data_IF_747858878136
#
_entry.id   IF_747858878136
#
_cell.length_a   1.000
_cell.length_b   1.000
_cell.length_c   1.000
_cell.angle_alpha   90.00
_cell.angle_beta   90.00
_cell.angle_gamma   90.00
#
_symmetry.space_group_name_H-M   'P 1'
#
loop_
_entity.id
_entity.type
_entity.pdbx_description
1 polymer ?
#
# COMPACT_ATOMS: atom_id res chain seq x y z
N UNK A 1 -4.52 22.56 -26.23
CA UNK A 1 -5.23 21.91 -27.64
C UNK A 1 -3.83 21.07 -27.87
N UNK A 2 -4.11 19.68 -27.01
CA UNK A 2 -3.81 18.30 -27.32
C UNK A 2 -4.15 17.59 -26.39
N UNK A 3 -5.30 16.54 -26.43
CA UNK A 3 -6.43 15.36 -26.22
C UNK A 3 -5.59 13.99 -26.74
N UNK A 4 -5.44 13.20 -25.19
CA UNK A 4 -6.08 11.93 -25.51
C UNK A 4 -5.43 11.24 -26.32
N UNK A 5 -4.79 10.20 -25.68
CA UNK A 5 -4.44 8.76 -26.58
C UNK A 5 -4.53 7.76 -25.22
N UNK A 6 -5.81 7.57 -24.46
CA UNK A 6 -5.89 6.09 -23.56
C UNK A 6 -7.55 6.06 -24.08
N UNK A 7 -7.75 5.60 -25.56
CA UNK A 7 -8.81 4.25 -25.35
C UNK A 7 -8.55 3.55 -26.25
N UNK A 8 -8.60 2.35 -26.46
CA UNK A 8 -8.99 1.52 -28.05
C UNK A 8 -8.26 -0.02 -27.54
N UNK A 9 -8.98 -0.86 -26.47
CA UNK A 9 -8.42 -2.20 -26.27
C UNK A 9 -9.94 -2.71 -25.75
N UNK A 10 -11.00 -2.35 -26.02
CA UNK A 10 -12.42 -3.10 -25.59
C UNK A 10 -13.63 -3.08 -26.80
N UNK A 11 -13.31 -4.06 -27.57
CA UNK A 11 -14.74 -4.04 -28.46
C UNK A 11 -13.93 -4.51 -29.85
N UNK A 12 -14.47 -6.08 -29.88
CA UNK A 12 -14.65 -6.82 -31.44
C UNK A 12 -15.57 -8.17 -31.06
N UNK A 13 -16.49 -7.95 -31.28
CA UNK A 13 -17.16 -9.15 -32.14
C UNK A 13 -16.92 -10.66 -31.21
N UNK A 14 -18.56 -11.19 -30.64
CA UNK A 14 -18.77 -12.14 -30.81
C UNK A 14 -20.29 -12.13 -31.51
N UNK A 15 -19.67 -12.46 -32.76
CA UNK A 15 -21.46 -12.72 -33.71
C UNK A 15 -21.54 -14.04 -34.14
N UNK A 16 -22.29 -14.92 -32.92
CA UNK A 16 -22.57 -16.67 -33.27
C UNK A 16 -24.85 -16.26 -33.53
N UNK A 17 -24.85 -16.69 -34.79
CA UNK A 17 -26.47 -16.77 -34.55
C UNK A 17 -27.15 -17.92 -34.29
N UNK A 18 -27.93 -18.09 -33.36
CA UNK A 18 -28.98 -18.74 -33.40
C UNK A 18 -30.22 -17.95 -32.19
N UNK A 19 -31.58 -18.27 -33.04
CA UNK A 19 -32.57 -17.43 -32.36
C UNK A 19 -33.50 -17.89 -30.96
N UNK A 20 -33.85 -17.47 -30.03
CA UNK A 20 -34.71 -17.24 -29.13
C UNK A 20 -34.91 -15.96 -28.88
N UNK A 21 -36.26 -15.34 -29.58
CA UNK A 21 -36.90 -14.13 -28.45
C UNK A 21 -37.52 -14.75 -27.81
N UNK A 22 -37.41 -14.49 -26.38
CA UNK A 22 -39.16 -13.40 -25.29
C UNK A 22 -38.86 -13.52 -23.86
N UNK A 23 -39.18 -12.85 -23.24
CA UNK A 23 -39.13 -12.63 -21.65
C UNK A 23 -37.64 -12.06 -21.12
N UNK A 24 -38.41 -10.68 -20.73
CA UNK A 24 -38.12 -9.68 -19.65
C UNK A 24 -36.81 -8.83 -19.49
N UNK A 25 -37.09 -7.81 -20.30
CA UNK A 25 -36.45 -6.55 -20.23
C UNK A 25 -36.25 -6.02 -18.82
N UNK A 26 -35.26 -6.18 -18.28
CA UNK A 26 -35.37 -4.54 -17.04
C UNK A 26 -33.91 -4.58 -17.04
N UNK A 27 -33.83 -3.63 -17.79
CA UNK A 27 -32.25 -2.75 -18.17
C UNK A 27 -32.09 -1.61 -16.98
N UNK A 28 -30.97 -2.10 -16.27
CA UNK A 28 -30.83 -0.88 -15.16
C UNK A 28 -30.49 0.12 -15.65
N UNK A 29 -30.82 1.07 -14.92
CA UNK A 29 -30.56 2.57 -15.35
C UNK A 29 -28.69 2.49 -15.74
N UNK A 30 -28.56 3.10 -16.91
CA UNK A 30 -27.59 3.70 -17.55
C UNK A 30 -26.68 4.49 -16.47
N UNK A 31 -25.87 4.41 -15.48
CA UNK A 31 -24.68 4.97 -14.83
C UNK A 31 -24.16 5.70 -15.38
N UNK A 32 -24.08 6.76 -16.16
CA UNK A 32 -23.16 7.65 -16.46
C UNK A 32 -21.80 8.13 -15.78
N UNK A 33 -20.60 7.26 -16.02
CA UNK A 33 -19.79 7.24 -15.02
C UNK A 33 -18.41 8.13 -15.95
N UNK A 34 -18.43 9.16 -16.89
CA UNK A 34 -17.79 9.83 -17.33
C UNK A 34 -17.65 11.37 -16.79
N UNK A 35 -17.75 11.91 -15.70
CA UNK A 35 -17.26 13.03 -14.94
C UNK A 35 -16.69 12.88 -13.90
N UNK A 36 -15.45 12.47 -13.78
CA UNK A 36 -14.45 12.29 -12.52
C UNK A 36 -14.38 11.18 -12.08
N UNK A 37 -13.15 10.89 -12.36
CA UNK A 37 -12.53 9.48 -11.52
C UNK A 37 -12.66 9.45 -9.78
N UNK A 38 -13.64 7.92 -9.50
CA UNK A 38 -13.45 7.82 -8.44
C UNK A 38 -13.75 6.39 -8.19
N UNK A 39 -12.63 5.85 -7.71
CA UNK A 39 -12.49 4.56 -7.26
C UNK A 39 -13.47 3.82 -6.04
N UNK A 40 -13.89 2.52 -6.07
CA UNK A 40 -14.58 1.72 -5.98
C UNK A 40 -13.88 0.94 -4.31
N UNK A 41 -14.32 1.03 -3.58
CA UNK A 41 -13.90 0.10 -2.56
C UNK A 41 -12.42 -0.85 -3.21
N UNK A 42 -11.53 -0.70 -3.02
CA UNK A 42 -10.31 -2.00 -3.25
C UNK A 42 -9.43 -2.22 -3.04
N UNK A 43 -9.23 -3.39 -2.58
CA UNK A 43 -7.86 -3.88 -1.83
C UNK A 43 -7.02 -4.16 -2.89
N UNK A 44 -5.88 -3.51 -2.56
CA UNK A 44 -4.71 -3.90 -4.01
C UNK A 44 -3.56 -4.96 -2.89
N UNK A 45 -3.30 -5.47 -3.70
CA UNK A 45 -2.00 -6.30 -2.79
C UNK A 45 -0.48 -6.60 -3.56
N UNK A 46 0.64 -6.07 -2.99
CA UNK A 46 1.98 -6.18 -3.86
C UNK A 46 2.90 -7.68 -2.94
N UNK A 47 3.43 -8.23 -3.71
CA UNK A 47 4.63 -9.15 -3.02
C UNK A 47 6.53 -8.97 -3.26
N UNK A 48 7.38 -8.05 -2.73
CA UNK A 48 8.65 -8.07 -3.06
C UNK A 48 8.80 -9.61 -2.98
N UNK A 49 9.08 -10.25 -4.14
CA UNK A 49 10.52 -11.56 -4.10
C UNK A 49 11.76 -11.19 -3.90
N UNK A 50 12.11 -10.14 -2.51
CA UNK A 50 13.16 -9.72 -2.47
C UNK A 50 14.66 -10.55 -2.95
N UNK A 51 14.29 -12.22 -3.16
CA UNK A 51 15.60 -13.21 -3.57
C UNK A 51 15.42 -13.23 -5.52
N UNK A 52 14.68 -12.80 -5.74
CA UNK A 52 14.71 -12.73 -7.40
C UNK A 52 14.99 -11.89 -7.90
N UNK A 53 16.40 -12.14 -8.09
CA UNK A 53 16.91 -10.97 -9.54
C UNK A 53 17.01 -11.29 -10.90
N UNK A 54 16.62 -10.21 -11.73
CA UNK A 54 16.04 -10.39 -12.86
C UNK A 54 17.20 -9.68 -14.09
N UNK A 55 17.06 -10.21 -14.98
CA UNK A 55 18.61 -10.63 -15.88
C UNK A 55 17.60 -10.48 -17.57
N UNK A 56 18.12 -9.42 -18.31
CA UNK A 56 17.42 -9.13 -19.49
C UNK A 56 17.52 -10.52 -20.50
N UNK A 57 18.86 -11.11 -19.98
CA UNK A 57 19.41 -12.41 -20.68
C UNK A 57 20.25 -13.05 -20.18
N UNK A 58 20.92 -14.22 -20.30
CA UNK A 58 21.39 -15.30 -19.80
C UNK A 58 23.20 -14.38 -19.82
N UNK A 59 23.71 -13.69 -20.98
CA UNK A 59 24.94 -12.91 -20.84
C UNK A 59 24.83 -12.10 -19.94
N UNK A 60 23.66 -10.95 -19.46
CA UNK A 60 23.73 -10.53 -18.40
C UNK A 60 24.50 -11.04 -16.81
N UNK A 61 24.05 -12.50 -16.59
CA UNK A 61 24.00 -13.54 -15.36
C UNK A 61 25.36 -13.79 -15.85
N UNK A 62 25.88 -14.03 -16.55
CA UNK A 62 26.99 -14.51 -16.94
C UNK A 62 28.47 -13.62 -16.52
N UNK A 63 27.89 -12.38 -16.73
CA UNK A 63 28.79 -10.65 -16.96
C UNK A 63 29.16 -10.65 -14.93
N UNK A 64 27.63 -11.04 -14.37
CA UNK A 64 27.70 -10.19 -12.66
C UNK A 64 28.12 -10.95 -12.11
N UNK A 65 27.77 -12.51 -12.30
CA UNK A 65 29.04 -13.82 -11.59
C UNK A 65 30.03 -14.03 -12.08
N UNK A 66 30.70 -13.09 -12.72
CA UNK A 66 32.18 -13.35 -13.02
C UNK A 66 32.89 -11.94 -13.03
N UNK A 67 32.18 -10.67 -13.04
CA UNK A 67 32.73 -9.35 -12.72
C UNK A 67 33.79 -9.30 -11.51
N UNK A 68 33.72 -10.23 -10.79
CA UNK A 68 35.23 -9.82 -9.49
C UNK A 68 36.45 -10.22 -10.13
N UNK A 69 36.44 -10.61 -11.42
CA UNK A 69 37.90 -10.81 -12.61
C UNK A 69 37.50 -9.87 -13.76
N UNK A 70 37.74 -8.68 -13.60
CA UNK A 70 37.87 -7.93 -14.77
C UNK A 70 37.41 -8.40 -16.25
N UNK A 71 36.43 -8.67 -16.69
CA UNK A 71 36.64 -9.54 -17.70
C UNK A 71 34.64 -8.83 -18.61
N UNK A 72 35.17 -7.88 -18.73
CA UNK A 72 33.80 -7.23 -19.63
C UNK A 72 34.49 -7.65 -21.33
N UNK A 73 34.03 -9.08 -21.55
CA UNK A 73 34.62 -9.29 -23.38
C UNK A 73 34.15 -8.12 -24.07
N UNK A 74 33.31 -6.78 -23.93
CA UNK A 74 32.45 -5.89 -25.27
C UNK A 74 32.21 -4.91 -23.80
N UNK A 75 32.58 -3.65 -24.09
CA UNK A 75 31.78 -2.70 -23.55
C UNK A 75 30.16 -2.50 -23.51
N UNK A 76 29.72 -3.53 -23.62
CA UNK A 76 27.91 -2.98 -23.82
C UNK A 76 27.44 -3.62 -22.70
N UNK A 77 27.36 -2.49 -22.01
CA UNK A 77 26.55 -2.36 -20.86
C UNK A 77 25.02 -2.50 -20.99
N UNK A 78 24.73 -3.81 -21.02
CA UNK A 78 23.44 -4.46 -20.97
C UNK A 78 22.12 -3.64 -20.20
N UNK A 79 20.83 -2.86 -20.49
CA UNK A 79 20.64 -2.35 -20.31
C UNK A 79 19.28 -2.91 -19.12
N UNK A 80 19.27 -2.26 -17.54
CA UNK A 80 18.41 -2.97 -16.73
C UNK A 80 17.52 -2.53 -16.96
N UNK A 81 16.74 -3.66 -16.20
CA UNK A 81 14.69 -3.58 -16.11
C UNK A 81 14.74 -1.82 -15.34
N UNK A 82 13.58 -1.59 -16.15
CA UNK A 82 13.15 -0.47 -15.29
C UNK A 82 12.21 -0.56 -14.11
N UNK A 83 12.26 0.39 -13.03
CA UNK A 83 11.32 0.06 -11.67
C UNK A 83 9.55 -0.27 -12.68
N UNK A 84 8.87 -0.14 -12.25
CA UNK A 84 7.81 -1.10 -12.28
C UNK A 84 7.56 -1.57 -14.16
N UNK A 85 8.91 -2.12 -14.55
CA UNK A 85 8.50 -2.75 -16.06
C UNK A 85 8.25 -4.26 -15.67
N UNK A 86 7.05 -4.43 -16.40
CA UNK A 86 6.33 -5.22 -16.61
C UNK A 86 6.78 -6.31 -17.35
N UNK A 87 6.97 -7.74 -16.52
CA UNK A 87 7.70 -8.72 -17.29
C UNK A 87 7.11 -9.92 -17.69
N UNK A 88 5.86 -9.94 -17.09
CA UNK A 88 4.82 -11.36 -16.77
C UNK A 88 3.69 -10.21 -16.41
N UNK A 89 2.12 -11.14 -17.64
CA UNK A 89 1.10 -10.22 -17.17
C UNK A 89 0.13 -11.37 -16.62
N UNK A 90 -0.42 -11.95 -16.08
CA UNK A 90 -1.47 -12.62 -15.79
C UNK A 90 -3.05 -12.33 -15.52
N UNK A 91 -3.39 -11.15 -16.45
CA UNK A 91 -4.92 -10.82 -16.45
C UNK A 91 -4.69 -9.50 -15.21
N UNK A 92 -5.08 -10.28 -13.83
CA UNK A 92 -5.37 -9.91 -12.81
C UNK A 92 -4.25 -9.55 -11.96
N UNK A 93 -3.19 -9.54 -12.40
CA UNK A 93 -1.76 -9.15 -11.55
C UNK A 93 -0.82 -9.18 -12.65
N UNK A 94 0.24 -8.89 -12.37
CA UNK A 94 1.60 -8.46 -12.83
C UNK A 94 2.70 -8.75 -12.25
N UNK A 95 3.90 -9.21 -12.87
CA UNK A 95 5.13 -9.45 -12.37
C UNK A 95 6.14 -8.29 -12.70
N UNK A 96 6.50 -7.41 -11.89
CA UNK A 96 7.21 -6.45 -12.22
C UNK A 96 8.86 -5.97 -12.03
N UNK A 97 9.65 -5.43 -12.24
CA UNK A 97 10.98 -5.18 -11.77
C UNK A 97 10.78 -4.25 -11.01
N UNK A 98 11.22 -4.17 -9.75
CA UNK A 98 11.78 -3.10 -8.49
C UNK A 98 13.46 -3.19 -8.19
N UNK A 99 13.41 -2.05 -8.07
CA UNK A 99 15.01 -1.06 -7.56
C UNK A 99 14.55 -1.45 -5.69
N UNK A 100 15.13 -2.18 -4.98
CA UNK A 100 15.32 -1.68 -3.86
C UNK A 100 15.90 -0.47 -3.04
N UNK A 101 15.74 0.60 -3.59
CA UNK A 101 16.07 2.08 -4.05
C UNK A 101 17.32 2.19 -4.46
N UNK A 102 17.92 1.20 -4.77
CA UNK A 102 19.33 1.69 -5.17
C UNK A 102 19.03 1.48 -6.72
N UNK A 103 19.05 2.81 -7.81
CA UNK A 103 18.69 2.20 -9.12
C UNK A 103 19.66 1.52 -10.15
N UNK A 104 21.30 1.46 -9.27
CA UNK A 104 22.39 0.60 -9.68
C UNK A 104 22.18 -0.82 -9.19
N UNK A 105 21.41 -0.74 -8.73
CA UNK A 105 21.35 -2.36 -8.04
C UNK A 105 20.50 -3.46 -9.29
N UNK A 106 20.45 -4.96 -8.88
CA UNK A 106 19.96 -5.45 -9.57
C UNK A 106 18.51 -5.56 -9.32
N UNK A 107 17.49 -5.31 -10.12
CA UNK A 107 16.22 -5.56 -9.94
C UNK A 107 15.67 -6.98 -9.44
N UNK A 108 14.55 -6.36 -8.48
CA UNK A 108 14.07 -7.96 -7.69
C UNK A 108 13.13 -7.95 -9.05
N UNK A 109 12.26 -9.14 -8.58
CA UNK A 109 10.92 -9.51 -8.80
C UNK A 109 9.71 -8.87 -7.72
N UNK A 110 8.51 -8.03 -8.31
CA UNK A 110 7.63 -7.55 -7.22
C UNK A 110 6.27 -8.10 -8.18
N UNK A 111 5.57 -8.71 -7.36
CA UNK A 111 4.39 -8.91 -8.06
C UNK A 111 2.93 -8.20 -7.27
N UNK A 112 2.79 -7.36 -8.56
CA UNK A 112 1.16 -6.50 -7.97
C UNK A 112 0.42 -6.75 -8.75
N UNK A 113 -0.50 -7.06 -7.85
CA UNK A 113 -2.34 -7.18 -8.33
C UNK A 113 -3.50 -5.69 -8.69
N UNK A 114 -4.23 -6.32 -9.55
CA UNK A 114 -5.42 -5.44 -9.37
C UNK A 114 -5.89 -5.33 -8.61
N UNK A 115 -6.48 -4.09 -8.13
CA UNK A 115 -7.34 -4.24 -6.71
C UNK A 115 -8.76 -4.92 -6.87
N UNK A 116 -8.73 -5.48 -5.97
CA UNK A 116 -9.82 -6.26 -5.96
C UNK A 116 -11.28 -5.36 -4.97
N UNK A 117 -12.32 -5.67 -5.93
CA UNK A 117 -13.69 -5.05 -5.23
C UNK A 117 -13.77 -5.63 -3.49
N UNK A 118 -13.97 -4.11 -2.95
CA UNK A 118 -14.33 -4.86 -0.57
C UNK A 118 -15.72 -5.47 -1.07
N UNK A 119 -15.58 -7.18 -1.47
CA UNK A 119 -16.79 -7.53 -1.69
C UNK A 119 -16.98 -9.28 -1.87
N UNK A 120 -17.85 -9.94 -2.11
CA UNK A 120 -18.17 -11.21 -2.23
C UNK A 120 -17.59 -11.78 -3.21
N UNK A 121 -17.43 -10.79 -4.79
CA UNK A 121 -16.58 -10.72 -5.95
C UNK A 121 -15.62 -10.95 -6.11
N UNK A 122 -14.97 -9.79 -5.57
CA UNK A 122 -13.33 -9.22 -5.39
C UNK A 122 -12.75 -10.63 -4.05
N UNK A 123 -13.46 -10.79 -3.38
CA UNK A 123 -12.82 -12.10 -2.52
C UNK A 123 -12.50 -13.47 -3.37
N UNK A 124 -13.40 -13.67 -3.68
CA UNK A 124 -13.29 -15.15 -5.09
C UNK A 124 -12.27 -14.63 -6.09
N UNK A 125 -12.46 -13.14 -6.76
CA UNK A 125 -11.26 -13.16 -7.73
C UNK A 125 -9.87 -13.13 -7.24
N UNK A 126 -9.82 -12.12 -5.58
CA UNK A 126 -8.78 -12.49 -5.09
C UNK A 126 -7.83 -13.92 -4.69
N UNK A 127 -9.39 -14.77 -4.47
CA UNK A 127 -8.88 -16.68 -4.08
C UNK A 127 -8.13 -16.92 -5.35
N UNK A 128 -9.01 -16.91 -6.57
CA UNK A 128 -8.27 -17.02 -8.07
C UNK A 128 -6.82 -16.80 -8.50
N UNK A 129 -7.09 -15.19 -8.22
CA UNK A 129 -5.75 -14.38 -8.74
C UNK A 129 -4.07 -14.82 -7.71
N UNK A 130 -4.75 -15.44 -6.02
CA UNK A 130 -3.60 -16.11 -5.63
C UNK A 130 -2.85 -17.49 -5.88
N UNK A 131 -4.54 -18.22 -5.94
CA UNK A 131 -4.20 -19.53 -6.65
C UNK A 131 -3.18 -19.50 -8.30
N UNK A 132 -3.62 -18.73 -8.88
CA UNK A 132 -2.36 -18.70 -10.26
C UNK A 132 -1.41 -17.92 -9.72
N UNK A 133 -1.03 -17.04 -8.88
CA UNK A 133 0.64 -16.57 -8.27
C UNK A 133 0.81 -17.98 -7.72
N UNK A 134 0.23 -18.35 -6.99
CA UNK A 134 1.09 -19.51 -5.98
C UNK A 134 1.74 -20.84 -7.65
N UNK A 135 0.61 -20.89 -7.84
CA UNK A 135 1.32 -21.93 -8.93
C UNK A 135 2.41 -21.68 -10.16
N UNK A 136 2.73 -20.28 -10.40
CA UNK A 136 3.61 -19.54 -11.15
C UNK A 136 4.82 -19.54 -10.42
N UNK A 137 4.54 -19.76 -8.95
CA UNK A 137 5.94 -19.30 -8.43
C UNK A 137 6.33 -21.04 -7.79
N UNK A 138 5.41 -21.83 -7.62
CA UNK A 138 6.01 -22.92 -7.49
C UNK A 138 6.50 -23.85 -8.55
N UNK A 139 5.85 -23.70 -10.36
CA UNK A 139 6.36 -23.87 -11.25
C UNK A 139 7.97 -23.28 -11.17
N UNK A 140 8.49 -22.00 -11.12
CA UNK A 140 9.33 -21.25 -11.04
C UNK A 140 10.26 -21.59 -10.33
N UNK A 141 10.15 -21.89 -9.13
CA UNK A 141 11.02 -22.67 -8.53
C UNK A 141 11.46 -24.55 -8.43
N UNK A 142 10.87 -25.31 -8.87
CA UNK A 142 10.84 -26.38 -9.18
C UNK A 142 11.80 -26.00 -11.08
N UNK A 143 10.99 -25.64 -11.97
CA UNK A 143 12.14 -25.08 -12.99
C UNK A 143 13.40 -24.39 -12.66
N UNK A 144 13.61 -23.67 -11.44
CA UNK A 144 15.02 -23.54 -10.78
C UNK A 144 16.08 -24.45 -10.30
N UNK A 145 14.79 -25.49 -9.61
CA UNK A 145 15.80 -26.72 -9.52
C UNK A 145 16.39 -27.35 -10.55
N UNK A 146 15.58 -27.27 -11.41
CA UNK A 146 16.19 -27.92 -12.68
C UNK A 146 17.65 -27.66 -13.75
N UNK A 147 17.44 -25.93 -13.74
CA UNK A 147 18.07 -25.45 -14.33
C UNK A 147 19.35 -24.67 -13.65
N UNK A 148 19.82 -24.87 -12.47
CA UNK A 148 20.72 -24.55 -11.95
C UNK A 148 20.41 -23.43 -10.98
N UNK A 149 19.01 -22.48 -10.74
CA UNK A 149 19.27 -21.41 -10.45
C UNK A 149 18.36 -19.96 -11.32
N UNK A 150 18.44 -20.69 -12.61
CA UNK A 150 18.28 -19.38 -13.61
C UNK A 150 17.21 -20.23 -14.72
N UNK A 151 16.00 -19.28 -14.50
CA UNK A 151 14.95 -19.64 -15.34
C UNK A 151 13.74 -19.10 -16.44
N UNK A 152 13.74 -18.90 -17.40
CA UNK A 152 13.47 -18.40 -18.61
C UNK A 152 12.36 -18.51 -18.57
N UNK A 153 11.40 -16.39 -18.28
CA UNK A 153 10.17 -16.56 -18.11
C UNK A 153 9.35 -16.90 -19.42
N UNK A 154 9.73 -17.38 -20.70
CA UNK A 154 9.22 -17.46 -21.95
C UNK A 154 8.65 -18.96 -21.92
N UNK A 155 9.19 -19.69 -20.70
CA UNK A 155 9.12 -21.07 -20.54
C UNK A 155 7.64 -21.33 -19.76
N UNK A 156 7.53 -20.48 -19.04
CA UNK A 156 6.45 -20.63 -17.96
C UNK A 156 4.95 -21.45 -19.03
N UNK A 157 4.50 -21.66 -17.80
CA UNK A 157 2.96 -22.27 -18.68
C UNK A 157 1.81 -21.82 -17.90
N UNK A 158 0.81 -21.53 -19.14
CA UNK A 158 -0.79 -20.66 -18.51
C UNK A 158 -1.37 -19.70 -19.65
N UNK A 159 -2.20 -19.12 -19.66
CA UNK A 159 -2.43 -17.91 -20.42
C UNK A 159 -1.95 -16.50 -19.92
N UNK A 160 -0.58 -16.55 -19.66
CA UNK A 160 0.36 -15.80 -19.33
C UNK A 160 1.16 -15.07 -20.03
N UNK A 161 0.99 -13.35 -20.23
CA UNK A 161 1.54 -13.25 -21.35
C UNK A 161 3.25 -12.29 -21.04
N UNK A 162 4.06 -13.11 -21.67
CA UNK A 162 5.48 -12.02 -21.82
C UNK A 162 5.04 -11.42 -22.79
N UNK A 163 5.79 -10.22 -22.65
CA UNK A 163 6.07 -8.93 -23.36
C UNK A 163 7.17 -9.09 -24.69
N UNK A 164 6.42 -9.23 -25.46
CA UNK A 164 8.25 -9.56 -26.58
C UNK A 164 9.07 -9.14 -26.22
N UNK A 165 9.73 -7.98 -26.00
CA UNK A 165 10.90 -7.23 -25.66
C UNK A 165 11.59 -7.99 -24.47
N UNK A 166 10.62 -8.56 -23.41
CA UNK A 166 10.74 -9.55 -22.13
C UNK A 166 11.23 -10.85 -22.25
N UNK A 167 11.05 -11.35 -23.67
CA UNK A 167 11.41 -12.79 -24.23
C UNK A 167 12.41 -13.42 -23.39
N UNK A 168 13.41 -12.51 -23.70
CA UNK A 168 14.98 -13.17 -23.36
C UNK A 168 15.26 -13.15 -21.89
N UNK A 169 14.41 -12.72 -20.88
CA UNK A 169 14.46 -12.01 -20.01
C UNK A 169 14.21 -13.45 -19.02
N UNK A 170 15.82 -13.82 -18.09
CA UNK A 170 15.81 -14.57 -17.04
C UNK A 170 15.77 -14.21 -15.54
N UNK A 171 15.21 -15.03 -14.32
CA UNK A 171 14.97 -14.82 -13.40
C UNK A 171 15.90 -15.67 -12.40
N UNK A 172 16.82 -15.53 -11.96
CA UNK A 172 17.38 -15.97 -10.41
C UNK A 172 16.66 -16.12 -9.31
N UNK A 173 16.33 -17.52 -9.35
CA UNK A 173 15.01 -18.00 -8.07
C UNK A 173 15.62 -19.04 -7.28
N UNK A 174 15.88 -18.38 -5.96
CA UNK A 174 15.88 -19.05 -4.87
C UNK A 174 15.81 -20.61 -4.32
N UNK A 175 16.05 -21.56 -4.33
CA UNK A 175 15.48 -22.74 -3.73
C UNK A 175 14.15 -22.93 -2.87
N UNK A 176 13.87 -21.23 -2.39
CA UNK A 176 12.80 -20.96 -1.59
C UNK A 176 11.81 -19.56 -2.12
N UNK A 177 10.86 -19.53 -2.13
CA UNK A 177 10.13 -18.61 -2.90
C UNK A 177 9.36 -17.70 -1.46
N UNK A 178 10.35 -16.60 -1.38
CA UNK A 178 10.12 -16.24 0.35
C UNK A 178 9.75 -14.02 -0.40
N UNK A 179 8.71 -14.03 0.02
CA UNK A 179 8.16 -12.29 -0.33
C UNK A 179 8.12 -11.69 0.77
N UNK A 180 7.81 -10.41 0.75
CA UNK A 180 7.37 -9.45 1.72
C UNK A 180 6.49 -9.01 1.42
N UNK A 181 5.21 -8.53 1.96
CA UNK A 181 3.59 -8.41 1.61
C UNK A 181 3.91 -7.02 2.09
N UNK A 182 3.23 -6.38 1.26
CA UNK A 182 2.28 -4.65 1.06
C UNK A 182 0.66 -5.31 1.20
N UNK A 183 0.23 -4.06 1.15
CA UNK A 183 -1.40 -3.57 0.92
C UNK A 183 -1.61 -2.65 0.56
N UNK A 184 -2.23 -2.34 -0.05
CA UNK A 184 -2.81 -0.69 -0.48
C UNK A 184 -4.38 -0.51 -0.34
N UNK A 185 -5.05 -0.31 0.72
CA UNK A 185 -6.40 0.01 0.90
C UNK A 185 -7.14 1.33 1.29
N UNK A 186 -8.74 1.86 1.09
CA UNK A 186 -8.91 2.76 1.86
C UNK A 186 -9.26 2.19 3.17
N UNK A 187 -9.11 2.67 4.07
CA UNK A 187 -9.69 3.10 5.52
C UNK A 187 -10.16 4.18 6.14
N UNK A 188 -11.48 4.13 6.56
CA UNK A 188 -12.14 5.36 7.03
C UNK A 188 -11.27 5.49 8.13
N UNK A 189 -11.17 7.27 8.69
CA UNK A 189 -10.28 7.81 9.49
C UNK A 189 -11.21 7.51 10.75
N UNK A 190 -12.11 6.90 11.02
CA UNK A 190 -13.31 6.96 12.00
C UNK A 190 -12.84 5.47 12.94
N UNK A 191 -11.96 4.59 11.77
CA UNK A 191 -11.78 3.14 12.16
C UNK A 191 -10.39 3.29 12.57
N UNK A 192 -9.78 3.89 11.98
CA UNK A 192 -8.03 4.22 12.43
C UNK A 192 -7.67 3.81 13.85
N UNK A 193 -8.54 4.10 14.90
CA UNK A 193 -8.35 3.94 16.50
C UNK A 193 -8.32 2.78 16.68
N UNK A 194 -9.38 1.87 15.79
CA UNK A 194 -9.89 0.17 15.99
C UNK A 194 -8.84 -0.60 15.48
N UNK A 195 -8.52 -0.21 14.18
CA UNK A 195 -7.15 -0.68 13.77
C UNK A 195 -6.11 -0.96 13.98
N UNK A 196 -5.59 0.29 14.90
CA UNK A 196 -4.45 0.64 15.79
C UNK A 196 -4.32 -0.32 17.09
N UNK A 197 -5.84 -0.10 17.83
CA UNK A 197 -6.29 -1.02 18.88
C UNK A 197 -5.84 -2.72 18.77
N UNK A 198 -6.65 -3.06 17.63
CA UNK A 198 -6.74 -4.60 17.62
C UNK A 198 -5.11 -5.02 17.33
N UNK A 199 -4.25 -4.04 16.42
CA UNK A 199 -2.77 -4.32 16.54
C UNK A 199 -2.28 -4.26 18.11
N UNK A 200 -2.72 -3.56 18.79
CA UNK A 200 -2.39 -3.54 19.87
C UNK A 200 -2.97 -4.73 21.09
N UNK A 201 -3.94 -5.10 20.87
CA UNK A 201 -4.56 -5.97 21.65
C UNK A 201 -4.38 -7.49 21.26
N UNK A 202 -3.76 -7.71 20.66
CA UNK A 202 -3.35 -9.03 19.82
C UNK A 202 -2.79 -10.33 20.51
N UNK A 203 -2.35 -9.91 21.60
CA UNK A 203 -1.85 -11.37 22.39
C UNK A 203 -3.33 -12.36 22.56
N UNK A 204 -4.10 -12.20 22.79
CA UNK A 204 -5.68 -12.86 23.57
C UNK A 204 -6.82 -12.69 22.73
N UNK A 205 -7.01 -11.57 21.93
CA UNK A 205 -8.38 -11.57 21.59
C UNK A 205 -8.40 -12.00 20.38
N UNK A 206 -7.76 -12.11 19.08
CA UNK A 206 -7.30 -12.52 17.94
C UNK A 206 -7.44 -13.80 17.35
N UNK A 207 -7.71 -14.60 18.30
CA UNK A 207 -7.62 -16.04 17.93
C UNK A 207 -8.79 -16.18 17.75
N UNK A 208 -9.64 -15.70 17.75
CA UNK A 208 -11.28 -15.60 17.62
C UNK A 208 -11.71 -15.43 16.04
N UNK A 209 -10.97 -13.92 15.35
CA UNK A 209 -11.27 -13.13 14.43
C UNK A 209 -10.30 -14.21 13.04
N UNK A 210 -9.16 -14.81 13.54
CA UNK A 210 -8.31 -15.28 12.48
C UNK A 210 -6.78 -14.51 11.90
N UNK A 211 -7.27 -13.31 12.54
CA UNK A 211 -6.33 -12.13 12.67
C UNK A 211 -4.48 -12.33 13.39
N UNK A 212 -5.17 -13.24 14.41
CA UNK A 212 -3.71 -13.42 15.01
C UNK A 212 -2.92 -14.40 14.45
N UNK A 213 -2.35 -14.85 13.57
CA UNK A 213 -1.44 -15.19 12.39
C UNK A 213 -0.65 -14.49 11.78
N UNK A 214 -1.13 -13.87 11.54
CA UNK A 214 0.21 -12.54 11.65
C UNK A 214 1.25 -12.43 12.76
N UNK A 215 2.15 -12.75 12.53
CA UNK A 215 3.74 -12.53 13.09
C UNK A 215 4.31 -11.52 12.36
N UNK A 216 3.92 -10.59 12.47
CA UNK A 216 4.97 -9.19 12.15
C UNK A 216 6.39 -9.29 13.04
N UNK A 217 7.45 -9.67 12.09
CA UNK A 217 8.84 -9.00 12.96
C UNK A 217 9.23 -8.00 14.14
N UNK A 218 8.37 -6.49 13.54
CA UNK A 218 8.54 -5.67 14.01
C UNK A 218 7.17 -4.93 14.54
N UNK A 219 5.76 -6.19 14.94
CA UNK A 219 5.25 -6.05 16.07
C UNK A 219 6.20 -5.50 16.95
N UNK A 220 6.73 -5.93 17.78
CA UNK A 220 6.89 -5.40 19.31
C UNK A 220 7.32 -3.74 19.19
N UNK A 221 7.83 -3.23 18.27
CA UNK A 221 8.29 -1.86 17.79
C UNK A 221 7.20 -1.13 17.79
N UNK A 222 6.51 -1.57 16.83
CA UNK A 222 4.86 -0.92 16.10
C UNK A 222 3.93 -1.30 17.48
N UNK A 223 3.70 -2.26 18.00
CA UNK A 223 2.81 -2.21 19.33
C UNK A 223 3.52 -1.03 20.30
N UNK A 224 4.81 -1.02 20.56
CA UNK A 224 5.17 -0.04 21.48
C UNK A 224 5.22 1.71 20.89
N UNK A 225 5.11 1.56 19.76
CA UNK A 225 4.94 3.04 18.94
C UNK A 225 3.24 3.73 18.88
N UNK A 226 2.44 2.40 18.41
CA UNK A 226 0.91 2.74 18.77
C UNK A 226 0.58 3.04 19.94
N UNK A 227 1.14 2.28 21.24
CA UNK A 227 1.01 1.97 22.73
C UNK A 227 1.16 3.58 22.94
N UNK A 228 2.32 4.04 22.87
CA UNK A 228 2.85 5.41 22.88
C UNK A 228 1.62 6.53 22.37
N UNK A 229 1.81 6.20 21.17
CA UNK A 229 0.93 7.10 20.76
C UNK A 229 -0.83 7.52 21.40
N UNK A 230 -1.33 6.04 21.80
CA UNK A 230 -3.03 5.96 22.33
C UNK A 230 -2.69 6.53 23.87
N UNK A 231 -1.30 6.40 24.28
CA UNK A 231 -1.30 6.94 25.51
C UNK A 231 -1.34 8.71 25.68
N UNK A 232 -0.85 8.75 24.90
CA UNK A 232 -0.69 10.26 24.59
C UNK A 232 -1.76 11.04 23.91
N UNK A 233 -2.76 10.52 23.41
CA UNK A 233 -4.14 11.12 22.58
C UNK A 233 -4.86 10.60 24.32
N UNK A 234 -4.64 9.68 24.79
CA UNK A 234 -5.72 9.48 26.07
C UNK A 234 -5.82 10.66 26.81
N UNK A 235 -4.20 11.14 26.99
CA UNK A 235 -3.91 12.42 28.07
C UNK A 235 -4.52 14.02 26.92
N UNK A 236 -4.23 13.64 25.89
CA UNK A 236 -5.15 15.35 25.16
C UNK A 236 -6.33 14.83 25.09
N UNK A 237 -6.76 13.47 24.54
CA UNK A 237 -8.62 13.54 25.10
C UNK A 237 -8.99 14.33 26.24
N UNK A 238 -8.08 13.64 27.70
CA UNK A 238 -9.18 13.69 28.61
C UNK A 238 -8.58 15.57 28.70
N UNK A 239 -7.46 15.99 28.08
CA UNK A 239 -7.50 17.68 28.74
C UNK A 239 -8.50 18.68 27.78
N UNK A 240 -9.06 18.03 26.45
CA UNK A 240 -9.99 18.57 25.69
C UNK A 240 -11.34 17.49 26.14
N UNK A 241 -11.64 17.22 27.01
CA UNK A 241 -12.74 16.12 26.90
C UNK A 241 -13.96 17.18 26.84
N UNK A 242 -14.00 18.27 27.08
CA UNK A 242 -15.31 19.11 26.73
C UNK A 242 -15.60 19.59 25.17
N UNK A 243 -14.63 18.71 23.97
CA UNK A 243 -14.82 19.39 22.76
C UNK A 243 -15.29 17.73 21.69
N UNK A 244 -16.73 18.03 21.73
CA UNK A 244 -17.36 16.80 21.13
C UNK A 244 -16.83 16.38 19.75
N UNK A 245 -15.54 16.69 19.52
CA UNK A 245 -14.51 15.58 18.68
C UNK A 245 -14.75 14.35 17.38
N UNK A 246 -15.29 14.36 16.64
CA UNK A 246 -15.46 12.96 15.96
C UNK A 246 -14.11 11.90 16.25
N UNK A 247 -14.65 10.66 15.89
CA UNK A 247 -13.65 9.54 16.12
C UNK A 247 -13.05 9.65 14.63
N UNK A 248 -13.11 9.94 13.88
CA UNK A 248 -12.58 10.57 12.21
C UNK A 248 -11.20 11.73 12.90
N UNK A 249 -11.46 12.21 13.74
CA UNK A 249 -10.52 13.59 13.66
C UNK A 249 -9.99 12.72 15.04
N UNK A 250 -10.27 11.97 15.84
CA UNK A 250 -9.62 11.30 16.78
C UNK A 250 -8.22 10.63 15.95
N UNK A 251 -8.71 9.50 15.08
CA UNK A 251 -8.18 8.64 13.98
C UNK A 251 -7.01 9.56 12.93
N UNK A 252 -7.03 11.20 12.98
CA UNK A 252 -6.21 11.49 12.26
C UNK A 252 -5.10 12.41 12.53
N UNK A 253 -5.67 12.07 14.38
CA UNK A 253 -4.69 12.80 15.32
C UNK A 253 -3.34 11.20 16.05
N UNK A 254 -4.42 10.27 15.76
CA UNK A 254 -3.45 8.94 16.08
C UNK A 254 -2.17 8.65 14.81
N UNK A 255 -2.78 9.19 13.14
CA UNK A 255 -2.09 9.25 12.20
C UNK A 255 -0.71 9.74 12.42
N UNK A 256 -1.33 11.33 12.56
CA UNK A 256 0.18 12.28 13.08
C UNK A 256 0.96 12.43 13.87
N UNK A 257 0.55 11.81 15.19
CA UNK A 257 1.48 11.39 16.39
C UNK A 257 2.38 10.10 15.77
N UNK A 258 1.63 8.97 14.92
CA UNK A 258 2.67 8.24 14.82
C UNK A 258 3.31 8.64 13.87
N UNK A 259 3.48 9.46 12.76
CA UNK A 259 4.26 10.14 11.99
C UNK A 259 5.12 10.75 12.38
N UNK A 260 4.83 11.68 13.37
CA UNK A 260 5.85 12.65 14.31
C UNK A 260 6.53 12.04 14.78
N UNK A 261 6.14 10.69 15.48
CA UNK A 261 7.07 9.72 16.49
C UNK A 261 7.63 9.03 16.16
N UNK A 262 7.77 8.43 15.10
CA UNK A 262 8.57 7.36 14.00
C UNK A 262 9.49 8.63 13.25
N UNK A 263 8.90 9.91 12.55
CA UNK A 263 9.86 10.19 12.14
C UNK A 263 11.19 11.05 13.15
N UNK A 264 10.96 10.61 14.16
CA UNK A 264 12.00 11.62 15.73
C UNK A 264 13.13 10.04 16.02
N UNK A 265 13.23 9.05 15.34
CA UNK A 265 13.40 7.71 15.23
C UNK A 265 14.88 7.64 14.17
N UNK A 266 15.96 6.98 13.96
CA UNK A 266 16.61 6.79 13.14
C UNK A 266 16.01 6.70 12.41
N UNK A 267 16.30 6.86 10.90
CA UNK A 267 15.28 6.41 9.63
C UNK A 267 16.40 5.75 9.04
N UNK A 268 16.17 3.94 8.73
CA UNK A 268 16.72 3.65 7.31
C UNK A 268 16.61 3.40 6.24
N UNK A 269 17.83 3.57 5.42
CA UNK A 269 17.52 3.34 4.32
C UNK A 269 16.71 4.87 3.49
N UNK A 270 15.42 4.98 3.14
CA UNK A 270 14.79 5.96 3.03
C UNK A 270 13.60 6.52 3.75
N UNK A 271 13.45 7.76 3.02
CA UNK A 271 12.54 8.78 4.18
C UNK A 271 11.01 7.97 4.71
N UNK A 272 10.56 7.52 3.25
CA UNK A 272 9.28 6.80 3.72
C UNK A 272 9.26 5.55 4.56
N UNK A 273 10.55 5.07 4.60
CA UNK A 273 10.55 4.03 5.81
C UNK A 273 10.08 3.94 7.48
N UNK A 274 9.85 5.05 7.62
CA UNK A 274 9.93 5.62 9.09
C UNK A 274 8.65 5.24 9.33
N UNK A 275 7.31 4.37 8.60
CA UNK A 275 6.01 4.28 9.09
C UNK A 275 5.64 2.99 7.96
N UNK A 276 5.33 2.26 9.05
CA UNK A 276 4.33 0.98 8.21
C UNK A 276 3.44 1.40 7.57
N UNK A 277 3.15 2.82 8.10
CA UNK A 277 1.23 2.65 7.68
C UNK A 277 1.27 4.08 6.21
N UNK A 278 2.10 3.76 5.30
CA UNK A 278 1.88 4.87 4.48
C UNK A 278 0.64 5.46 4.37
N UNK A 279 0.36 6.57 4.05
CA UNK A 279 -0.42 8.18 4.15
C UNK A 279 -0.24 8.02 2.38
N UNK A 280 -0.78 7.44 1.78
CA UNK A 280 -1.16 7.69 0.06
C UNK A 280 -2.07 9.17 0.11
N UNK A 281 -3.21 8.97 0.77
CA UNK A 281 -3.71 10.20 0.50
C UNK A 281 -3.04 10.85 1.77
N UNK A 282 -2.68 12.50 1.31
CA UNK A 282 -2.44 13.86 2.26
C UNK A 282 -3.28 14.02 3.32
N UNK A 283 -2.52 14.39 4.01
CA UNK A 283 -3.05 14.49 5.59
C UNK A 283 -4.05 16.06 5.13
N UNK A 284 -3.68 16.53 4.30
CA UNK A 284 -4.57 17.90 3.96
C UNK A 284 -6.25 17.46 3.78
N UNK A 285 -5.86 16.38 2.89
CA UNK A 285 -7.17 15.86 2.23
C UNK A 285 -8.07 15.28 3.37
N UNK A 286 -7.17 14.86 4.30
CA UNK A 286 -7.45 13.87 5.27
C UNK A 286 -8.30 14.74 6.72
N UNK A 287 -7.48 15.98 6.55
CA UNK A 287 -8.19 17.02 7.49
C UNK A 287 -9.58 17.58 6.79
N UNK A 288 -9.54 17.79 5.60
CA UNK A 288 -10.73 18.53 4.58
C UNK A 288 -11.84 17.13 4.10
N UNK A 289 -11.48 15.85 4.81
CA UNK A 289 -12.75 15.37 5.01
C UNK A 289 -13.36 15.24 6.16
N UNK A 290 -12.82 16.14 7.34
CA UNK A 290 -13.67 15.61 8.16
C UNK A 290 -14.74 16.51 8.38
N UNK A 291 -15.87 16.13 9.23
CA UNK A 291 -17.03 16.56 9.68
C UNK A 291 -17.34 17.69 9.29
N UNK A 292 -18.28 18.24 8.93
CA UNK A 292 -18.55 20.39 8.93
C UNK A 292 -18.08 20.72 10.69
N UNK A 293 -19.00 19.89 11.60
CA UNK A 293 -18.88 20.03 12.95
C UNK A 293 -17.69 20.32 13.37
N UNK A 294 -16.68 19.26 13.27
CA UNK A 294 -15.21 19.41 13.21
C UNK A 294 -14.79 20.78 12.60
N UNK A 295 -14.84 20.90 11.60
CA UNK A 295 -13.81 21.74 11.20
C UNK A 295 -14.54 23.02 11.47
N UNK A 296 -15.96 23.26 11.94
CA UNK A 296 -16.35 24.56 12.70
C UNK A 296 -15.52 24.76 14.14
N UNK A 297 -15.57 23.42 14.63
CA UNK A 297 -14.84 23.20 15.97
C UNK A 297 -13.65 23.89 16.30
N UNK A 298 -12.92 23.92 14.85
CA UNK A 298 -10.92 23.66 15.16
C UNK A 298 -10.90 25.24 13.83
N UNK A 299 -11.84 26.46 13.28
CA UNK A 299 -11.81 26.87 12.51
C UNK A 299 -12.33 28.30 13.36
N UNK A 300 -13.00 28.28 14.48
CA UNK A 300 -13.57 28.92 15.28
C UNK A 300 -12.87 29.77 15.78
N UNK A 301 -11.50 29.60 15.97
CA UNK A 301 -10.42 30.69 16.54
C UNK A 301 -9.35 30.46 15.62
N UNK A 302 -8.90 30.88 14.35
CA UNK A 302 -7.82 31.25 13.68
C UNK A 302 -6.77 29.79 13.68
N UNK A 303 -7.41 28.44 13.48
CA UNK A 303 -6.77 27.31 13.89
C UNK A 303 -6.29 27.27 15.24
N UNK A 304 -6.42 28.16 16.16
CA UNK A 304 -6.16 27.83 17.89
C UNK A 304 -6.21 26.75 18.05
N UNK A 305 -7.55 25.73 18.56
CA UNK A 305 -7.88 24.16 18.94
C UNK A 305 -6.61 23.71 18.03
N UNK A 306 -6.78 23.70 16.76
CA UNK A 306 -6.04 22.41 16.12
C UNK A 306 -4.36 23.05 16.17
N UNK A 307 -4.04 23.56 16.88
CA UNK A 307 -1.92 24.36 17.06
C UNK A 307 -2.58 23.74 18.41
N UNK A 308 -3.70 23.56 19.55
CA UNK A 308 -3.41 23.79 20.73
C UNK A 308 -3.53 22.46 21.03
N UNK A 309 -4.27 21.32 20.36
CA UNK A 309 -4.74 19.79 20.16
C UNK A 309 -3.60 19.30 19.77
N UNK A 310 -2.89 19.44 18.81
CA UNK A 310 -1.53 19.11 17.91
C UNK A 310 -0.64 19.18 19.36
N UNK A 311 -0.29 20.27 19.80
CA UNK A 311 0.59 20.99 20.64
C UNK A 311 0.49 19.65 21.76
N UNK A 312 -0.29 19.64 22.64
CA UNK A 312 -0.80 18.47 23.20
C UNK A 312 -0.74 17.20 23.00
N UNK A 313 -0.77 17.39 21.74
CA UNK A 313 -0.19 15.34 21.28
C UNK A 313 1.17 15.47 21.25
N UNK A 314 1.87 16.53 21.20
CA UNK A 314 3.52 16.21 20.97
C UNK A 314 3.70 16.45 22.13
N UNK A 315 3.53 17.41 23.07
CA UNK A 315 4.04 17.58 24.23
C UNK A 315 3.70 16.12 25.20
N UNK A 316 2.58 14.87 25.08
CA UNK A 316 2.07 13.86 25.62
C UNK A 316 2.98 13.10 24.87
N UNK A 317 3.66 13.05 23.95
CA UNK A 317 4.78 11.94 23.42
C UNK A 317 6.23 12.82 23.81
N UNK A 318 6.53 13.67 24.43
CA UNK A 318 7.87 14.08 24.96
C UNK A 318 8.49 14.66 23.49
N UNK A 319 7.48 15.20 22.67
CA UNK A 319 8.03 16.01 21.49
C UNK A 319 7.99 17.42 21.55
N UNK A 320 8.95 18.13 21.44
CA UNK A 320 8.78 19.57 21.53
C UNK A 320 8.64 19.81 19.91
N UNK A 321 7.24 20.79 20.16
CA UNK A 321 6.84 21.56 18.25
C UNK A 321 7.81 22.40 17.95
N UNK A 322 8.58 23.05 18.98
CA UNK A 322 9.18 24.06 18.62
C UNK A 322 10.46 23.88 17.44
N UNK A 323 10.29 24.52 16.27
CA UNK A 323 11.01 24.70 15.30
C UNK A 323 12.09 23.56 15.11
N UNK A 324 11.96 22.12 15.56
CA UNK A 324 12.50 20.95 15.12
C UNK A 324 12.56 20.73 13.71
N UNK A 325 13.36 20.01 13.34
CA UNK A 325 13.36 19.02 11.83
C UNK A 325 12.36 18.21 12.10
N UNK A 326 11.16 17.74 10.99
CA UNK A 326 10.67 16.99 10.83
C UNK A 326 10.99 14.83 11.30
N UNK A 327 12.32 15.29 10.44
CA UNK A 327 13.23 14.30 10.35
C UNK A 327 14.90 14.35 11.48
N UNK A 328 14.17 14.42 12.81
CA UNK A 328 15.23 14.94 13.97
C UNK A 328 16.61 14.04 14.18
N UNK A 329 16.61 12.92 14.26
CA UNK A 329 17.42 12.09 14.25
C UNK A 329 18.09 11.38 12.68
N UNK A 330 18.08 11.91 11.65
CA UNK A 330 17.96 11.71 10.12
C UNK A 330 17.59 10.42 9.50
N UNK A 331 17.73 10.66 8.20
CA UNK A 331 17.62 9.00 7.27
C UNK A 331 19.10 9.05 6.97
N UNK A 332 19.61 7.63 7.26
CA UNK A 332 20.78 7.19 7.25
C UNK A 332 20.57 6.02 6.56
N UNK A 333 21.55 5.93 5.04
CA UNK A 333 21.58 5.30 4.00
C UNK A 333 23.47 4.85 4.24
N UNK A 334 23.56 3.78 4.68
CA UNK A 334 24.52 2.81 4.86
C UNK A 334 26.19 3.47 4.60
N UNK A 335 25.78 4.27 2.95
CA UNK A 335 26.76 4.55 1.90
C UNK A 335 26.63 5.91 1.41
N UNK A 336 25.70 7.03 1.84
CA UNK A 336 25.67 8.26 1.46
C UNK A 336 25.55 8.90 2.36
N UNK A 337 25.76 9.33 3.59
CA UNK A 337 25.65 9.89 4.87
C UNK A 337 25.60 11.67 4.21
N UNK A 338 25.69 12.06 3.51
CA UNK A 338 25.67 14.06 3.05
C UNK A 338 24.32 14.48 2.22
N UNK A 339 24.32 13.10 1.60
CA UNK A 339 22.77 13.55 0.89
C UNK A 339 21.76 13.67 1.65
N UNK A 340 21.25 13.30 2.37
CA UNK A 340 19.91 13.27 3.40
C UNK A 340 20.07 14.13 4.41
N UNK A 341 21.86 15.08 5.06
CA UNK A 341 21.56 16.08 5.87
C UNK A 341 20.60 17.33 5.37
N UNK A 342 20.53 17.90 4.22
CA UNK A 342 19.42 18.80 3.90
C UNK A 342 18.31 18.35 3.94
N UNK A 343 17.77 17.04 3.79
CA UNK A 343 16.56 16.74 4.41
C UNK A 343 15.96 16.55 5.49
N UNK A 344 16.75 16.52 6.15
CA UNK A 344 16.66 16.75 8.15
C UNK A 344 16.10 18.45 8.28
N UNK A 345 16.76 19.29 7.54
CA UNK A 345 16.46 20.71 8.01
C UNK A 345 15.62 21.40 7.25
N UNK A 346 14.78 20.78 6.41
CA UNK A 346 14.07 20.91 5.24
C UNK A 346 12.56 21.54 5.51
N UNK A 347 12.10 20.53 6.38
CA UNK A 347 10.41 20.81 7.34
C UNK A 347 11.14 20.49 8.79
N UNK A 348 10.24 21.60 9.15
CA UNK A 348 9.72 21.46 10.81
C UNK A 348 8.63 21.21 10.54
N UNK A 349 8.45 20.49 11.92
CA UNK A 349 7.08 19.71 12.42
C UNK A 349 6.06 20.53 12.86
N UNK A 350 6.43 21.67 12.95
CA UNK A 350 5.49 23.00 13.31
C UNK A 350 4.83 23.50 11.92
N UNK A 351 5.91 23.64 10.80
CA UNK A 351 5.28 24.53 9.49
C UNK A 351 4.43 23.09 8.54
N UNK A 352 5.00 22.04 8.79
CA UNK A 352 4.14 20.73 8.17
C UNK A 352 2.73 20.42 9.06
N UNK A 353 2.66 21.10 10.84
CA UNK A 353 1.44 20.56 11.10
C UNK A 353 0.37 21.82 10.75
N UNK A 354 1.31 23.50 10.98
CA UNK A 354 0.06 24.72 10.53
C UNK A 354 -0.10 24.74 9.39
N UNK A 355 -0.33 23.56 8.57
CA UNK A 355 -0.23 23.97 6.91
C UNK A 355 -1.12 23.12 6.04
N UNK A 356 -1.52 21.85 7.42
CA UNK A 356 -2.79 20.85 7.20
C UNK A 356 -3.73 21.70 7.03
N UNK A 357 -4.45 22.29 7.86
CA UNK A 357 -6.31 22.92 7.67
C UNK A 357 -5.93 23.72 6.87
N UNK A 358 -4.64 24.80 6.55
CA UNK A 358 -4.93 25.05 5.10
C UNK A 358 -4.77 24.79 3.52
N UNK A 359 -4.85 23.61 3.76
CA UNK A 359 -5.14 22.40 2.73
C UNK A 359 -4.07 21.89 1.95
N UNK A 360 -2.73 22.02 2.68
CA UNK A 360 -1.26 21.73 2.39
C UNK A 360 -0.62 20.75 3.25
N UNK A 361 -0.20 19.67 2.50
CA UNK A 361 0.58 18.46 3.30
C UNK A 361 2.25 18.62 3.05
N UNK A 362 3.12 19.48 3.52
CA UNK A 362 4.50 19.54 3.49
C UNK A 362 5.34 17.97 3.55
N UNK A 363 4.49 16.84 3.38
CA UNK A 363 5.32 16.01 3.34
C UNK A 363 4.68 15.19 2.28
N UNK A 364 4.46 16.14 1.48
CA UNK A 364 4.33 15.18 -0.07
C UNK A 364 5.11 16.00 -1.10
N UNK A 365 5.27 15.17 -2.07
CA UNK A 365 6.25 15.62 -3.20
C UNK A 365 5.87 17.26 -3.83
N UNK A 366 4.90 17.47 -4.14
CA UNK A 366 4.16 18.55 -4.44
C UNK A 366 4.74 19.68 -3.98
N UNK A 367 4.45 19.95 -2.21
CA UNK A 367 4.51 20.72 -0.93
C UNK A 367 5.65 20.98 -0.69
N UNK A 368 6.89 19.69 -0.29
CA UNK A 368 8.11 19.19 0.08
C UNK A 368 8.88 20.53 0.11
N UNK A 369 9.08 21.17 1.15
CA UNK A 369 9.75 22.75 1.04
C UNK A 369 11.60 22.69 0.07
N UNK A 370 11.84 21.26 0.17
CA UNK A 370 13.16 21.00 -1.13
C UNK A 370 12.86 20.25 -2.62
N UNK A 371 12.92 20.92 -3.16
CA UNK A 371 12.31 20.25 -4.62
C UNK A 371 13.11 19.20 -5.25
N UNK A 372 14.43 19.58 -4.85
CA UNK A 372 15.75 18.38 -5.52
C UNK A 372 15.71 17.20 -4.68
N UNK A 373 15.03 17.49 -3.49
CA UNK A 373 14.75 15.46 -2.43
C UNK A 373 13.31 15.34 -2.14
N UNK A 374 12.25 16.06 -3.09
CA UNK A 374 11.17 15.51 -3.04
C UNK A 374 10.62 14.61 -3.42
N UNK A 375 11.47 13.84 -4.32
CA UNK A 375 11.46 12.30 -5.34
C UNK A 375 11.35 11.94 -4.44
N UNK A 376 12.27 11.80 -3.15
CA UNK A 376 12.40 10.88 -1.90
C UNK A 376 10.94 10.51 -1.15
N UNK A 377 10.22 11.40 -1.36
CA UNK A 377 9.17 11.22 -0.52
C UNK A 377 8.10 10.97 -1.57
N UNK A 378 8.26 10.13 -2.97
CA UNK A 378 7.36 9.65 -3.68
C UNK A 378 6.68 8.66 -3.13
N UNK A 379 5.58 8.37 -3.20
CA UNK A 379 4.40 7.92 -2.87
C UNK A 379 3.43 8.59 -1.62
N UNK A 380 4.04 9.11 -0.76
CA UNK A 380 3.11 10.01 0.18
C UNK A 380 2.59 11.73 -0.43
N UNK A 381 1.48 10.66 0.23
CA UNK A 381 0.06 12.35 0.28
C UNK A 381 0.17 11.93 -1.79
N UNK A 382 0.30 11.27 -2.86
CA UNK A 382 0.03 11.28 -4.09
C UNK A 382 -1.57 11.26 -4.58
N UNK A 383 -2.27 10.76 -3.79
CA UNK A 383 -3.78 10.56 -4.19
C UNK A 383 -4.52 11.57 -3.74
N UNK A 384 -4.71 12.90 -2.75
CA UNK A 384 -5.24 13.44 -2.59
C UNK A 384 -6.83 13.70 -2.63
N UNK A 385 -7.04 13.76 -4.05
CA UNK A 385 -8.62 13.84 -4.35
C UNK A 385 -9.10 12.62 -5.03
N UNK A 386 -8.24 11.42 -4.58
CA UNK A 386 -8.66 10.18 -4.95
C UNK A 386 -8.70 9.23 -4.02
N UNK A 387 -9.67 9.46 -2.79
CA UNK A 387 -10.10 8.46 -1.98
C UNK A 387 -10.84 7.71 -2.25
N UNK A 388 -11.12 6.47 -1.49
CA UNK A 388 -12.19 5.31 -1.86
C UNK A 388 -13.24 5.85 -0.87
N UNK A 389 -14.41 5.46 -1.75
CA UNK A 389 -15.68 5.54 -1.55
C UNK A 389 -15.91 4.67 -0.37
N UNK A 390 -16.23 4.47 0.69
CA UNK A 390 -16.73 2.83 1.47
C UNK A 390 -17.97 3.02 2.56
N UNK A 391 -18.19 1.88 3.40
CA UNK A 391 -19.38 1.90 4.54
C UNK A 391 -21.14 1.62 2.95
N UNK A 392 -21.99 1.61 3.79
CA UNK A 392 -23.61 0.98 3.13
C UNK A 392 -23.71 1.48 2.22
N UNK A 393 -23.29 2.95 2.00
CA UNK A 393 -24.05 4.07 1.54
C UNK A 393 -22.91 4.93 0.45
N UNK A 394 -21.83 4.26 0.36
CA UNK A 394 -20.73 4.66 -0.29
C UNK A 394 -20.37 6.00 -0.61
N UNK A 395 -20.37 6.71 0.67
CA UNK A 395 -20.48 7.98 0.88
C UNK A 395 -19.29 8.62 1.93
N UNK A 396 -18.71 7.80 2.15
CA UNK A 396 -17.55 7.72 3.64
C UNK A 396 -16.47 8.09 2.69
N UNK A 397 -15.86 9.11 2.68
CA UNK A 397 -14.25 9.22 1.68
C UNK A 397 -13.34 8.48 3.04
N UNK A 398 -12.73 7.36 2.51
CA UNK A 398 -11.29 7.09 3.09
C UNK A 398 -10.26 7.30 2.38
N UNK A 399 -9.81 7.91 3.19
CA UNK A 399 -7.99 7.96 2.94
C UNK A 399 -7.01 6.28 2.74
N UNK A 400 -6.52 6.49 1.37
CA UNK A 400 -5.73 5.41 1.18
C UNK A 400 -4.34 4.94 1.80
N UNK A 401 -4.38 3.95 1.93
CA UNK A 401 -2.90 3.61 2.96
C UNK A 401 -2.15 2.51 1.91
N UNK A 402 -1.11 2.35 1.72
CA UNK A 402 -0.02 1.49 2.10
C UNK A 402 0.29 0.92 3.35
N UNK A 403 0.50 -0.34 3.61
CA UNK A 403 0.21 -0.97 4.68
C UNK A 403 1.76 -1.83 4.12
N UNK A 404 3.03 -1.24 4.34
CA UNK A 404 4.66 -1.83 4.17
C UNK A 404 5.21 -2.97 5.34
N UNK A 405 5.70 -3.87 4.97
CA UNK A 405 6.43 -4.71 5.51
C UNK A 405 5.29 -5.33 6.98
N UNK A 406 3.92 -5.80 6.46
CA UNK A 406 3.30 -6.55 7.17
C UNK A 406 3.70 -7.83 7.30
N UNK A 407 4.23 -8.45 6.15
CA UNK A 407 4.69 -10.09 6.11
C UNK A 407 5.90 -9.70 5.91
N UNK A 408 7.67 -10.00 6.40
CA UNK A 408 8.20 -10.13 5.87
C UNK A 408 8.54 -11.73 5.83
N UNK A 409 9.63 -12.16 4.69
CA UNK A 409 10.45 -13.64 4.75
C UNK A 409 9.00 -14.97 4.82
N UNK A 410 8.05 -14.31 3.79
CA UNK A 410 6.80 -15.24 4.03
C UNK A 410 6.72 -16.24 2.83
N UNK A 411 6.83 -17.60 3.18
CA UNK A 411 6.84 -18.53 2.15
C UNK A 411 5.72 -18.78 1.46
N UNK A 412 5.83 -18.76 0.04
CA UNK A 412 4.71 -18.49 -0.70
C UNK A 412 3.39 -19.22 -0.92
N UNK A 413 3.54 -20.41 -0.51
CA UNK A 413 2.07 -21.56 -0.20
C UNK A 413 1.11 -20.59 1.28
N UNK A 414 1.84 -19.76 2.22
CA UNK A 414 0.95 -18.60 3.06
C UNK A 414 0.79 -17.61 2.44
N UNK A 415 1.11 -17.22 1.14
CA UNK A 415 0.25 -15.89 0.56
C UNK A 415 -1.01 -15.84 0.22
N UNK A 416 -1.50 -16.64 -0.29
CA UNK A 416 -3.16 -16.62 -0.15
C UNK A 416 -4.42 -16.43 1.17
N UNK A 417 -2.99 -17.55 1.92
CA UNK A 417 -3.70 -17.22 3.09
C UNK A 417 -4.21 -15.71 3.63
N UNK A 418 -2.66 -15.21 3.92
CA UNK A 418 -2.06 -13.99 4.26
C UNK A 418 -3.34 -12.75 3.59
N UNK A 419 -3.20 -12.63 2.06
CA UNK A 419 -4.02 -11.99 1.37
C UNK A 419 -5.53 -12.19 1.53
N UNK A 420 -6.02 -13.17 1.72
CA UNK A 420 -7.68 -13.52 2.39
C UNK A 420 -7.77 -12.98 3.53
N UNK A 421 -7.16 -13.52 4.50
CA UNK A 421 -6.97 -12.29 5.80
C UNK A 421 -6.84 -10.55 5.99
N UNK A 422 -6.21 -10.77 5.43
CA UNK A 422 -6.23 -9.12 5.36
C UNK A 422 -6.83 -8.31 4.70
N UNK A 423 -7.80 -8.63 3.10
CA UNK A 423 -9.04 -8.59 2.86
C UNK A 423 -10.22 -8.58 3.43
N UNK A 424 -10.73 -9.54 4.34
CA UNK A 424 -11.67 -9.76 5.29
C UNK A 424 -11.66 -8.47 6.33
N UNK A 425 -9.86 -8.47 7.25
CA UNK A 425 -10.00 -7.10 8.35
C UNK A 425 -10.31 -6.13 7.72
N UNK A 426 -10.10 -5.76 6.08
CA UNK A 426 -10.08 -4.10 6.35
C UNK A 426 -11.69 -4.12 5.27
N UNK A 427 -12.50 -5.59 4.93
CA UNK A 427 -13.38 -5.34 4.64
C UNK A 427 -14.64 -5.30 6.09
N UNK A 428 -14.50 -5.95 7.34
CA UNK A 428 -14.53 -5.84 8.68
C UNK A 428 -14.94 -4.37 9.13
N UNK A 429 -13.31 -3.77 9.26
CA UNK A 429 -13.51 -2.45 9.47
C UNK A 429 -14.41 -1.53 8.95
N UNK A 430 -14.45 -1.41 7.57
CA UNK A 430 -15.03 -0.38 6.86
C UNK A 430 -16.25 -0.80 6.82
N UNK A 431 -17.00 -1.68 7.35
CA UNK A 431 -18.43 -1.94 7.88
C UNK A 431 -19.17 -2.24 9.00
N UNK A 432 -17.93 -2.11 10.36
CA UNK A 432 -18.18 -2.25 11.52
C UNK A 432 -19.47 -1.46 12.14
N UNK A 433 -19.43 -0.11 11.60
CA UNK A 433 -20.39 0.63 12.11
C UNK A 433 -21.66 0.34 11.24
N UNK A 434 -21.85 -0.44 10.49
CA UNK A 434 -22.96 -0.88 9.70
C UNK A 434 -23.92 -2.24 10.40
N UNK A 435 -23.03 -3.10 11.26
CA UNK A 435 -23.29 -4.05 11.59
C UNK A 435 -23.92 -3.90 12.96
N UNK A 436 -24.13 -2.81 13.29
CA UNK A 436 -24.41 -2.13 14.87
C UNK A 436 -26.42 -2.45 13.65
N UNK A 437 -25.96 -2.67 12.43
CA UNK A 437 -27.81 -2.16 12.09
C UNK A 437 -28.03 -3.20 10.75
N UNK A 438 -27.58 -4.44 11.10
CA UNK A 438 -28.06 -5.43 10.28
C UNK A 438 -26.43 -6.46 10.39
N UNK A 439 -26.84 -7.90 10.23
CA UNK A 439 -26.52 -9.12 10.49
C UNK A 439 -25.22 -9.37 9.67
N UNK A 440 -23.98 -10.60 9.99
CA UNK A 440 -22.76 -10.93 9.35
C UNK A 440 -22.46 -11.25 8.19
N UNK A 441 -21.22 -10.84 7.69
CA UNK A 441 -21.18 -11.30 6.25
C UNK A 441 -21.47 -13.16 5.95
N UNK A 442 -22.79 -13.00 5.14
CA UNK A 442 -23.06 -14.52 5.26
C UNK A 442 -21.61 -15.34 3.97
N UNK A 443 -21.08 -15.87 4.64
CA UNK A 443 -19.74 -17.25 4.05
C UNK A 443 -21.21 -17.62 3.09
N UNK A 444 -21.05 -17.68 1.90
CA UNK A 444 -21.27 -18.44 0.75
C UNK A 444 -20.96 -19.65 1.63
N UNK A 445 -21.58 -20.95 1.44
CA UNK A 445 -21.39 -22.51 1.07
C UNK A 445 -20.76 -22.50 -0.24
N UNK A 446 -19.55 -23.22 -0.05
CA UNK A 446 -18.94 -23.70 -1.90
C UNK A 446 -20.13 -24.39 -2.37
N UNK A 447 -20.66 -24.01 -3.58
CA UNK A 447 -21.86 -24.25 -4.32
C UNK A 447 -20.87 -25.73 -4.81
N UNK A 448 -21.61 -26.91 -4.42
CA UNK A 448 -21.50 -28.23 -5.21
C UNK A 448 -21.72 -28.09 -6.82
N UNK A 449 -20.38 -28.05 -7.50
CA UNK A 449 -20.70 -28.47 -8.78
C UNK A 449 -21.02 -29.35 -8.82
N UNK A 450 -22.61 -30.10 -9.07
CA UNK A 450 -22.83 -31.06 -9.41
C UNK A 450 -22.47 -31.51 -10.79
N UNK A 451 -21.15 -32.07 -10.98
CA UNK A 451 -20.66 -33.06 -12.30
C UNK A 451 -22.15 -33.44 -12.74
N UNK A 452 -22.93 -33.39 -14.24
CA UNK A 452 -23.53 -34.09 -14.92
C UNK A 452 -22.92 -34.66 -15.57
#
# INVERSE_FOLDING_TARGET
MREILFSRAYRRNVVGKNGRKDALEKTPPAFDFDKGGVLQRAVGFEVEVSRYKLFRNEEQYWEEQHSGDSFHPYGLTLPKFNKGEVLLSGGDFEFQADHQGDPDSMPYLEIVTAPFGENSEGYYHLQACFDNIESIIAELVAKSQENGGLVSLSGLHGDLRVPSYNRAAKIMVDQEAIGNFQITAGVRLDQLRTLFEETIMSKEGLESSGVSKLNFPWRPIFISLISKVEDALQRTQMSFSTLPLSEAFWGLLHMIGLYTLSSSEPIEFYPKSFILFLARTDFASMYHSLSMDDKQLLGQNDLFVWKELTGSLLENLGLNNDDKPFFSEGVFLKTRPATFYNMMHSLKRKDWLENIPKGLDLLTQDHFPNPWRAYELESLGAMGSTMDRVGSKQQYLAPIFEFRSLMRRFHYRSWKQFAENSFKMIYQLNRENDLQASETMPIPKPRRTLYC
#
